data_IF_770369161537
#
_entry.id   IF_770369161537
#
_cell.length_a   1.000
_cell.length_b   1.000
_cell.length_c   1.000
_cell.angle_alpha   90.00
_cell.angle_beta   90.00
_cell.angle_gamma   90.00
#
_symmetry.space_group_name_H-M   'P 1'
#
loop_
_entity.id
_entity.type
_entity.pdbx_description
1 polymer ?
#
# COMPACT_ATOMS: atom_id res chain seq x y z
N UNK A 1 50.74 31.31 23.12
CA UNK A 1 50.76 30.47 21.53
C UNK A 1 49.81 29.65 21.62
N UNK A 2 49.29 29.18 20.28
CA UNK A 2 48.67 28.21 20.23
C UNK A 2 46.76 27.76 21.27
N UNK A 3 45.54 28.69 21.09
CA UNK A 3 44.60 28.65 19.78
C UNK A 3 44.26 27.34 20.72
N UNK A 4 42.73 27.51 20.76
CA UNK A 4 41.34 26.83 20.99
C UNK A 4 40.97 25.70 19.84
N UNK A 5 41.08 24.46 20.19
CA UNK A 5 40.50 23.38 19.37
C UNK A 5 38.67 23.94 19.42
N UNK A 6 38.11 23.38 18.52
CA UNK A 6 36.86 23.69 18.59
C UNK A 6 36.38 22.27 19.22
N UNK A 7 35.12 22.52 20.28
CA UNK A 7 34.87 20.72 20.38
C UNK A 7 34.00 20.45 19.06
N UNK A 8 34.34 19.55 18.24
CA UNK A 8 33.36 19.26 17.67
C UNK A 8 32.31 18.35 18.31
N UNK A 9 31.06 19.55 17.54
CA UNK A 9 29.89 19.14 17.74
C UNK A 9 29.66 17.64 16.74
N UNK A 10 29.12 16.69 17.75
CA UNK A 10 28.59 15.52 16.77
C UNK A 10 27.29 15.79 16.75
N UNK A 11 26.45 16.62 15.55
CA UNK A 11 25.97 16.62 14.70
C UNK A 11 25.57 14.95 14.10
N UNK A 12 24.58 14.71 15.67
CA UNK A 12 24.16 13.37 15.36
C UNK A 12 22.73 14.08 14.15
N UNK A 13 23.08 13.67 12.80
CA UNK A 13 22.09 13.89 11.56
C UNK A 13 21.29 12.39 12.05
N UNK A 14 20.40 12.83 12.89
CA UNK A 14 18.51 12.13 12.73
C UNK A 14 18.69 11.75 11.41
N UNK A 15 18.89 10.71 10.94
CA UNK A 15 18.84 10.23 9.76
C UNK A 15 17.61 10.24 9.80
N UNK A 16 16.71 10.72 8.73
CA UNK A 16 15.35 10.80 9.24
C UNK A 16 15.17 9.46 8.15
N UNK A 17 14.59 8.93 9.59
CA UNK A 17 14.24 6.94 9.25
C UNK A 17 13.26 6.50 7.90
N UNK A 18 13.60 6.57 7.09
CA UNK A 18 12.60 6.25 5.72
C UNK A 18 11.66 5.25 6.54
N UNK A 19 10.37 6.11 6.85
CA UNK A 19 9.30 5.07 7.32
C UNK A 19 9.10 3.98 6.35
N UNK A 20 9.39 2.97 7.50
CA UNK A 20 9.59 1.77 7.05
C UNK A 20 8.99 0.97 5.91
N UNK A 21 10.02 0.93 4.10
CA UNK A 21 8.93 0.85 3.18
C UNK A 21 8.77 -1.07 2.97
N UNK A 22 8.34 -1.48 4.46
CA UNK A 22 8.29 -2.72 3.95
C UNK A 22 6.81 -3.09 4.04
N UNK A 23 6.14 -2.57 4.12
CA UNK A 23 4.74 -2.87 3.98
C UNK A 23 4.44 -2.52 2.21
N UNK A 24 4.38 -4.30 2.13
CA UNK A 24 3.63 -4.36 0.83
C UNK A 24 2.73 -4.14 0.46
N UNK A 25 1.76 -3.83 -0.43
CA UNK A 25 0.45 -3.54 -0.50
C UNK A 25 0.25 -5.02 -2.01
N UNK A 26 -1.01 -5.70 -1.95
CA UNK A 26 -0.92 -6.68 -3.00
C UNK A 26 -2.50 -6.20 -3.31
N UNK A 27 -3.09 -6.04 -4.55
CA UNK A 27 -4.40 -6.13 -5.40
C UNK A 27 -4.26 -7.21 -5.53
N UNK A 28 -5.78 -8.01 -5.54
CA UNK A 28 -6.28 -9.42 -5.49
C UNK A 28 -6.55 -9.36 -7.06
N UNK A 29 -6.86 -9.65 -7.89
CA UNK A 29 -7.05 -9.56 -9.22
C UNK A 29 -8.10 -10.42 -9.61
N UNK A 30 -8.99 -10.00 -10.41
CA UNK A 30 -10.82 -10.42 -10.16
C UNK A 30 -11.70 -9.68 -9.10
N UNK A 31 -12.21 -10.54 -8.96
CA UNK A 31 -13.67 -9.74 -8.10
C UNK A 31 -14.00 -10.31 -6.87
N UNK A 32 -14.08 -9.98 -5.43
CA UNK A 32 -14.27 -10.37 -4.66
C UNK A 32 -15.94 -10.38 -3.73
N UNK A 33 -16.35 -11.24 -3.23
CA UNK A 33 -17.48 -10.98 -2.47
C UNK A 33 -17.44 -10.18 -1.47
N UNK A 34 -18.13 -9.11 -1.44
CA UNK A 34 -17.54 -7.84 -0.86
C UNK A 34 -18.42 -8.22 0.91
N UNK A 35 -19.68 -8.84 0.85
CA UNK A 35 -20.42 -9.84 1.82
C UNK A 35 -19.22 -9.49 3.05
N UNK A 36 -17.93 -10.53 2.59
CA UNK A 36 -17.11 -11.49 3.38
C UNK A 36 -16.54 -10.01 4.16
N UNK A 37 -16.74 -10.04 5.64
CA UNK A 37 -15.70 -9.34 6.81
C UNK A 37 -14.57 -9.69 6.90
N UNK A 38 -13.88 -9.44 8.08
CA UNK A 38 -12.31 -9.80 7.91
C UNK A 38 -11.97 -10.94 7.85
N UNK A 39 -12.52 -11.93 9.01
CA UNK A 39 -12.15 -13.63 8.74
C UNK A 39 -12.24 -13.81 7.61
N UNK A 40 -13.35 -14.03 6.61
CA UNK A 40 -14.15 -14.63 5.31
C UNK A 40 -12.82 -13.84 4.54
N UNK A 41 -12.20 -12.44 4.31
CA UNK A 41 -11.16 -11.73 3.22
C UNK A 41 -9.70 -12.62 3.51
N UNK A 42 -9.26 -13.13 4.74
CA UNK A 42 -8.02 -13.43 5.38
C UNK A 42 -8.22 -14.85 5.03
N UNK A 43 -9.30 -15.44 4.75
CA UNK A 43 -9.52 -16.76 4.01
C UNK A 43 -8.88 -16.84 2.83
N UNK A 44 -9.38 -15.70 2.14
CA UNK A 44 -9.43 -15.58 0.90
C UNK A 44 -7.89 -15.61 0.56
N UNK A 45 -6.96 -14.96 1.34
CA UNK A 45 -5.60 -14.46 1.21
C UNK A 45 -4.90 -15.72 1.47
N UNK A 46 -5.46 -16.31 2.43
CA UNK A 46 -4.59 -17.59 2.90
C UNK A 46 -4.73 -18.73 1.44
N UNK A 47 -6.02 -19.31 1.59
CA UNK A 47 -6.32 -20.13 0.40
C UNK A 47 -6.54 -19.94 -0.94
N UNK A 48 -6.65 -18.26 -1.20
CA UNK A 48 -6.98 -18.09 -2.55
C UNK A 48 -5.64 -17.27 -3.18
N UNK A 49 -5.16 -16.62 -2.22
CA UNK A 49 -3.44 -16.12 -3.00
C UNK A 49 -2.48 -16.85 -2.30
N UNK A 50 -2.79 -18.04 -1.51
CA UNK A 50 -1.57 -18.60 -1.32
C UNK A 50 -0.36 -17.47 -0.42
N UNK A 51 -1.08 -16.54 0.77
CA UNK A 51 0.08 -15.76 1.51
C UNK A 51 -0.51 -15.87 2.69
N UNK A 52 0.13 -15.72 3.76
CA UNK A 52 0.44 -15.52 5.41
C UNK A 52 -0.67 -13.80 5.09
N UNK A 53 -2.43 -13.82 5.92
CA UNK A 53 -2.62 -12.72 6.09
C UNK A 53 -1.93 -11.53 7.59
N UNK A 54 -1.37 -12.77 8.22
CA UNK A 54 -0.33 -11.69 9.45
C UNK A 54 0.70 -11.43 9.19
N UNK A 55 0.86 -11.66 8.11
CA UNK A 55 2.26 -10.81 7.90
C UNK A 55 2.67 -9.33 8.11
N UNK A 56 1.78 -8.44 8.17
CA UNK A 56 1.94 -6.95 7.84
C UNK A 56 1.64 -6.55 6.18
N UNK A 57 1.24 -7.78 5.68
CA UNK A 57 1.21 -7.08 4.18
C UNK A 57 0.09 -6.53 3.83
N UNK A 58 -0.53 -5.61 2.96
CA UNK A 58 -2.26 -5.02 2.86
C UNK A 58 -2.45 -5.85 1.69
N UNK A 59 -3.85 -6.22 1.63
CA UNK A 59 -4.15 -6.96 0.85
C UNK A 59 -5.33 -6.08 0.52
N UNK A 60 -5.80 -5.73 -1.01
CA UNK A 60 -6.23 -5.10 -1.75
C UNK A 60 -7.82 -6.14 -2.60
N UNK A 61 -9.17 -5.50 -2.45
CA UNK A 61 -9.63 -6.32 -2.99
C UNK A 61 -10.86 -5.73 -3.55
N UNK A 62 -11.40 -5.76 -4.63
CA UNK A 62 -12.54 -5.02 -5.37
C UNK A 62 -13.70 -5.90 -5.60
N UNK A 63 -15.22 -5.25 -5.74
CA UNK A 63 -16.44 -5.98 -5.54
C UNK A 63 -16.69 -6.27 -7.32
N UNK A 64 -17.58 -7.03 -7.41
CA UNK A 64 -18.15 -7.40 -8.66
C UNK A 64 -18.82 -5.97 -9.62
N UNK A 65 -19.03 -4.70 -8.60
CA UNK A 65 -19.67 -3.59 -9.31
C UNK A 65 -18.49 -2.44 -9.59
N UNK A 66 -17.02 -2.72 -9.18
CA UNK A 66 -16.15 -1.75 -9.09
C UNK A 66 -16.08 -0.07 -8.49
N UNK A 67 -17.09 -0.11 -7.35
CA UNK A 67 -17.29 0.88 -6.76
C UNK A 67 -16.86 0.60 -5.12
N UNK A 68 -16.83 -0.58 -4.79
CA UNK A 68 -16.34 -0.72 -3.28
C UNK A 68 -14.85 -1.50 -3.34
N UNK A 69 -14.15 -1.16 -2.97
CA UNK A 69 -12.76 -1.40 -2.40
C UNK A 69 -12.65 -1.90 -0.54
N UNK A 70 -12.18 -3.02 -0.23
CA UNK A 70 -11.63 -3.25 0.70
C UNK A 70 -10.44 -3.39 0.88
N UNK A 71 -9.60 -3.37 2.00
CA UNK A 71 -8.25 -3.20 2.24
C UNK A 71 -7.99 -3.69 3.62
N UNK A 72 -7.30 -5.12 3.53
CA UNK A 72 -7.27 -5.98 4.61
C UNK A 72 -5.56 -6.40 5.09
N UNK A 73 -5.36 -5.84 6.72
CA UNK A 73 -4.04 -5.73 7.13
C UNK A 73 -4.19 -6.49 8.52
N UNK A 74 -3.17 -6.86 9.08
CA UNK A 74 -3.01 -7.07 10.36
C UNK A 74 -1.93 -6.53 10.36
N UNK A 75 -1.92 -5.71 11.92
CA UNK A 75 -0.93 -5.28 12.73
C UNK A 75 -0.26 -5.81 14.02
N UNK A 76 -0.20 -7.28 13.54
CA UNK A 76 0.52 -7.54 14.68
C UNK A 76 -0.15 -8.11 15.98
N UNK A 77 -1.39 -7.32 16.32
CA UNK A 77 -2.02 -7.52 17.35
C UNK A 77 -3.61 -7.92 16.82
N UNK A 78 -4.03 -7.47 15.49
CA UNK A 78 -5.52 -7.55 15.40
C UNK A 78 -5.38 -7.64 13.70
N UNK A 79 -6.44 -8.10 13.23
CA UNK A 79 -6.86 -7.41 11.78
C UNK A 79 -7.44 -6.43 11.67
N UNK A 80 -7.39 -5.35 10.68
CA UNK A 80 -7.91 -4.35 10.24
C UNK A 80 -8.47 -4.28 8.75
N UNK A 81 -9.38 -3.45 8.66
CA UNK A 81 -10.34 -3.46 7.30
C UNK A 81 -10.81 -1.81 7.28
N UNK A 82 -10.15 -1.66 6.33
CA UNK A 82 -10.62 -0.80 5.67
C UNK A 82 -11.30 -0.73 4.50
N UNK A 83 -12.16 -0.28 4.53
CA UNK A 83 -13.68 -0.10 3.10
C UNK A 83 -13.90 0.94 2.17
N UNK A 84 -13.32 1.86 1.17
CA UNK A 84 -13.90 2.60 0.46
C UNK A 84 -15.01 2.17 -0.59
N UNK A 85 -16.10 3.45 -0.02
CA UNK A 85 -17.05 3.14 -1.79
C UNK A 85 -17.09 4.37 -2.12
N UNK A 86 -16.99 4.61 -3.82
CA UNK A 86 -17.41 5.63 -4.63
C UNK A 86 -18.45 5.98 -5.09
N UNK A 87 -18.65 7.20 -4.71
CA UNK A 87 -20.02 7.83 -5.06
C UNK A 87 -20.39 7.84 -6.72
N UNK A 88 -19.50 8.14 -7.73
CA UNK A 88 -19.45 8.33 -8.93
C UNK A 88 -18.49 7.22 -9.75
N UNK A 89 -18.60 6.45 -10.54
CA UNK A 89 -17.79 5.68 -11.38
C UNK A 89 -17.06 4.46 -11.28
N UNK A 90 -16.04 3.72 -11.25
CA UNK A 90 -15.89 2.52 -10.97
C UNK A 90 -13.95 2.46 -10.42
N UNK A 91 -13.08 2.07 -9.83
CA UNK A 91 -12.07 1.94 -9.75
C UNK A 91 -11.42 1.43 -11.11
N UNK A 92 -10.19 1.85 -11.13
CA UNK A 92 -9.84 1.03 -12.06
C UNK A 92 -8.51 -0.15 -11.54
N UNK A 93 -9.03 -1.36 -12.21
CA UNK A 93 -8.79 -2.62 -11.64
C UNK A 93 -7.54 -3.28 -12.70
N UNK A 94 -7.18 -3.99 -12.32
CA UNK A 94 -6.44 -5.40 -13.51
C UNK A 94 -7.17 -5.88 -14.13
N UNK A 95 -6.98 -5.92 -15.32
CA UNK A 95 -7.91 -6.91 -16.25
C UNK A 95 -7.72 -8.36 -16.25
N UNK A 96 -5.94 -8.42 -15.21
CA UNK A 96 -6.12 -9.96 -15.32
C UNK A 96 -7.05 -11.09 -14.66
N UNK A 97 -7.00 -11.93 -14.47
CA UNK A 97 -8.08 -13.04 -13.96
C UNK A 97 -7.19 -14.18 -13.01
N UNK A 98 -7.19 -14.21 -12.24
CA UNK A 98 -6.45 -15.06 -11.28
C UNK A 98 -4.99 -14.55 -10.76
N UNK A 99 -4.64 -14.61 -9.58
CA UNK A 99 -2.99 -13.70 -8.98
C UNK A 99 -3.32 -12.60 -8.03
N UNK A 100 -2.37 -12.19 -7.81
CA UNK A 100 -1.88 -11.05 -6.99
C UNK A 100 -1.10 -9.69 -7.62
N UNK A 101 -1.54 -8.46 -7.74
CA UNK A 101 -0.44 -7.83 -8.09
C UNK A 101 0.38 -7.12 -6.96
N UNK A 102 1.22 -6.89 -7.00
CA UNK A 102 2.55 -5.52 -6.14
C UNK A 102 1.79 -4.14 -6.31
N UNK A 103 1.79 -3.43 -5.21
CA UNK A 103 2.02 -1.98 -5.71
C UNK A 103 2.63 -1.15 -4.43
N UNK A 104 3.40 -0.14 -5.16
CA UNK A 104 4.12 0.40 -4.07
C UNK A 104 3.09 1.62 -3.87
N UNK A 105 3.18 2.18 -2.27
CA UNK A 105 2.65 3.08 -1.56
C UNK A 105 2.00 4.00 -2.52
N UNK A 106 2.98 5.52 -3.37
CA UNK A 106 2.09 5.70 -4.47
C UNK A 106 1.31 5.24 -5.21
N UNK A 107 1.25 3.80 -5.91
CA UNK A 107 0.12 3.22 -6.81
C UNK A 107 -1.10 2.95 -5.34
N UNK A 108 -0.83 2.77 -4.48
CA UNK A 108 -1.93 2.56 -3.54
C UNK A 108 -2.94 3.85 -3.72
N UNK A 109 -2.43 4.92 -3.50
CA UNK A 109 -2.88 6.34 -3.39
C UNK A 109 -3.59 6.63 -4.64
N UNK A 110 -3.08 6.42 -5.28
CA UNK A 110 -3.58 6.80 -6.60
C UNK A 110 -4.74 6.13 -6.90
N UNK A 111 -4.76 4.57 -6.47
CA UNK A 111 -5.71 3.74 -6.76
C UNK A 111 -6.89 4.17 -5.71
N UNK A 112 -6.49 4.68 -4.21
CA UNK A 112 -7.71 5.14 -3.68
C UNK A 112 -8.44 6.34 -4.30
N UNK A 113 -7.60 7.50 -4.56
CA UNK A 113 -7.71 8.51 -5.84
C UNK A 113 -8.66 8.24 -6.52
N UNK A 114 -8.91 7.38 -7.45
CA UNK A 114 -9.52 6.65 -8.76
C UNK A 114 -8.59 7.25 -9.55
N UNK A 115 -7.29 7.80 -9.66
CA UNK A 115 -6.18 8.02 -10.55
C UNK A 115 -5.71 6.64 -10.69
N UNK A 116 -5.34 6.64 -12.29
CA UNK A 116 -4.74 5.33 -13.26
C UNK A 116 -3.62 5.15 -12.52
N UNK A 117 -3.45 4.34 -11.43
CA UNK A 117 -2.26 3.99 -10.82
C UNK A 117 -1.32 2.72 -11.73
N UNK A 118 -1.87 2.50 -12.73
CA UNK A 118 -1.06 1.09 -13.70
C UNK A 118 0.09 2.39 -14.63
N UNK A 119 -0.09 3.47 -14.69
CA UNK A 119 0.74 4.58 -15.64
C UNK A 119 0.86 5.36 -14.77
N UNK A 120 1.80 6.18 -13.79
CA UNK A 120 1.98 6.78 -12.93
C UNK A 120 3.31 7.18 -13.29
N UNK A 121 2.87 8.42 -14.34
CA UNK A 121 3.50 9.51 -15.11
C UNK A 121 4.67 10.30 -13.91
N UNK A 122 5.84 10.37 -13.37
CA UNK A 122 6.84 11.46 -12.66
C UNK A 122 6.96 12.29 -14.14
N UNK A 123 6.46 13.58 -13.79
CA UNK A 123 6.88 14.82 -14.35
C UNK A 123 8.81 14.87 -14.47
N UNK A 124 9.08 15.24 -13.12
CA UNK A 124 10.63 15.40 -13.47
C UNK A 124 10.68 15.22 -11.45
N UNK A 125 11.78 15.11 -11.20
CA UNK A 125 12.67 14.98 -10.35
C UNK A 125 13.70 15.80 -10.16
N UNK A 126 14.28 16.43 -9.42
CA UNK A 126 15.73 17.62 -9.27
C UNK A 126 16.53 16.21 -8.44
N UNK A 127 18.04 16.14 -9.43
CA UNK A 127 19.12 15.50 -9.40
C UNK A 127 20.41 16.51 -8.46
N UNK A 128 19.46 17.67 -8.21
CA UNK A 128 20.89 18.67 -7.58
C UNK A 128 19.91 19.95 -7.14
N UNK A 129 19.86 20.24 -5.85
CA UNK A 129 19.96 21.37 -5.83
C UNK A 129 20.36 22.46 -6.25
N UNK A 130 21.57 22.77 -6.91
CA UNK A 130 22.21 23.23 -7.46
C UNK A 130 24.01 22.90 -7.18
#
# INVERSE_FOLDING_TARGET
MCTSRPCCCRATGTQMTPISSSVRVWIASGHCDMRKGMQGLALIVQEGLGRDPFKGDVFVFRGKSGRLIKALWHDGIGLSLYAKRLERGHFIWPATEGGVIALTAGQMSYLLERIDWRNPQQTWRPTSAG
#
